data_IF_521686128284
#
_entry.id   IF_521686128284
#
_cell.length_a   1.000
_cell.length_b   1.000
_cell.length_c   1.000
_cell.angle_alpha   90.00
_cell.angle_beta   90.00
_cell.angle_gamma   90.00
#
_symmetry.space_group_name_H-M   'P 1'
#
loop_
_entity.id
_entity.type
_entity.pdbx_description
1 polymer ?
#
# COMPACT_ATOMS: atom_id res chain seq x y z
N UNK A 1 -7.44 -8.96 21.13
CA UNK A 1 -7.76 -9.79 20.17
C UNK A 1 -7.20 -9.40 18.66
N UNK A 2 -6.06 -9.78 18.43
CA UNK A 2 -5.93 -9.55 16.69
C UNK A 2 -7.48 -9.25 16.25
N UNK A 3 -7.71 -8.76 15.64
CA UNK A 3 -9.50 -9.03 14.98
C UNK A 3 -8.55 -8.94 13.17
N UNK A 4 -8.88 -10.01 12.57
CA UNK A 4 -8.36 -10.29 11.38
C UNK A 4 -9.61 -10.20 10.46
N UNK A 5 -8.75 -9.31 9.35
CA UNK A 5 -9.62 -8.53 8.66
C UNK A 5 -9.39 -8.92 7.42
N UNK A 6 -10.80 -9.82 6.51
CA UNK A 6 -10.71 -9.74 5.77
C UNK A 6 -11.48 -8.79 4.59
N UNK A 7 -10.45 -8.87 3.24
CA UNK A 7 -10.09 -7.61 2.29
C UNK A 7 -10.16 -8.21 0.91
N UNK A 8 -11.24 -7.26 -0.14
CA UNK A 8 -11.09 -7.93 -1.59
C UNK A 8 -10.25 -7.13 -1.80
N UNK A 9 -9.44 -8.13 -3.12
CA UNK A 9 -8.20 -7.53 -3.82
C UNK A 9 -8.44 -7.28 -5.30
N UNK A 10 -8.84 -6.40 -6.15
CA UNK A 10 -8.90 -5.89 -7.25
C UNK A 10 -7.53 -5.93 -7.88
N UNK A 11 -7.75 -7.37 -8.96
CA UNK A 11 -6.30 -7.73 -9.81
C UNK A 11 -6.50 -6.99 -11.01
N UNK A 12 -7.73 -6.16 -11.12
CA UNK A 12 -8.04 -5.37 -12.79
C UNK A 12 -6.65 -4.68 -12.64
N UNK A 13 -6.76 -3.54 -11.40
CA UNK A 13 -5.83 -2.55 -11.25
C UNK A 13 -4.08 -2.79 -11.77
N UNK A 14 -3.70 -3.82 -11.68
CA UNK A 14 -2.59 -4.84 -11.72
C UNK A 14 -2.67 -4.77 -13.68
N UNK A 15 -3.43 -5.32 -14.09
CA UNK A 15 -3.79 -5.69 -15.06
C UNK A 15 -3.87 -4.34 -16.51
N UNK A 16 -4.61 -3.47 -15.70
CA UNK A 16 -4.72 -2.23 -16.32
C UNK A 16 -3.65 -1.51 -16.16
N UNK A 17 -2.81 -1.41 -14.90
CA UNK A 17 -1.44 -0.99 -14.90
C UNK A 17 -0.53 -1.32 -16.37
N UNK A 18 -0.32 -2.98 -16.21
CA UNK A 18 0.36 -3.45 -17.38
C UNK A 18 0.02 -3.34 -18.93
N UNK A 19 -1.06 -2.74 -18.93
CA UNK A 19 -1.69 -2.16 -20.10
C UNK A 19 -1.31 -0.74 -20.12
N UNK A 20 -0.42 -0.08 -19.51
CA UNK A 20 -0.64 1.22 -19.68
C UNK A 20 -1.50 2.30 -19.57
N UNK A 21 -2.81 1.58 -18.98
CA UNK A 21 -3.63 2.11 -18.38
C UNK A 21 -3.04 3.35 -17.22
N UNK A 22 -3.17 5.01 -17.32
CA UNK A 22 -2.90 5.77 -16.83
C UNK A 22 -3.53 5.98 -15.74
N UNK A 23 -3.37 6.26 -14.35
CA UNK A 23 -3.97 6.28 -13.27
C UNK A 23 -5.26 5.14 -12.42
N UNK A 24 -3.91 3.83 -12.77
CA UNK A 24 -4.25 2.25 -12.15
C UNK A 24 -4.04 2.15 -10.40
N UNK A 25 -2.78 3.09 -10.28
CA UNK A 25 -2.83 3.03 -8.44
C UNK A 25 -2.29 4.72 -8.77
N UNK A 26 -2.66 4.99 -7.07
CA UNK A 26 -2.53 6.62 -6.89
C UNK A 26 -1.71 6.37 -5.49
N UNK A 27 -1.36 7.80 -5.43
CA UNK A 27 -0.87 7.35 -3.65
C UNK A 27 -1.87 7.67 -3.03
N UNK A 28 -2.32 7.07 -1.73
CA UNK A 28 -2.98 6.81 -0.71
C UNK A 28 -3.68 5.11 -0.90
N UNK A 29 -3.98 4.46 -2.11
CA UNK A 29 -3.87 3.49 -2.37
C UNK A 29 -3.13 2.62 -0.89
N UNK A 30 -4.24 1.11 -0.43
CA UNK A 30 -3.65 0.36 -0.08
C UNK A 30 -3.44 -1.18 -1.28
N UNK A 31 -2.35 -1.69 -1.71
CA UNK A 31 -2.17 -2.24 -2.35
C UNK A 31 -1.71 -4.03 -1.62
N UNK A 32 -1.48 -5.11 -2.12
CA UNK A 32 -0.77 -5.92 -2.19
C UNK A 32 -0.16 -6.28 -3.50
N UNK A 33 1.58 -6.70 -2.64
CA UNK A 33 2.90 -7.11 -3.74
C UNK A 33 3.28 -8.06 -3.21
N UNK A 34 4.39 -8.62 -3.93
CA UNK A 34 5.20 -9.86 -3.27
C UNK A 34 6.39 -8.56 -2.62
N UNK A 35 6.59 -9.32 -1.29
CA UNK A 35 7.80 -8.79 -0.94
C UNK A 35 8.95 -8.95 -2.03
N UNK A 36 9.67 -7.67 -2.06
CA UNK A 36 11.08 -7.73 -2.81
C UNK A 36 12.45 -8.31 -2.09
N UNK A 37 11.98 -9.07 -0.86
CA UNK A 37 13.00 -9.57 -0.14
C UNK A 37 13.00 -11.05 0.32
N UNK A 38 11.39 -11.54 -0.08
CA UNK A 38 11.46 -12.81 -0.04
C UNK A 38 10.21 -13.00 -0.86
N UNK A 39 10.54 -13.13 -2.35
CA UNK A 39 9.11 -14.06 -3.39
C UNK A 39 8.24 -14.41 -2.96
N UNK A 40 8.14 -15.46 -1.86
CA UNK A 40 7.31 -16.02 -1.02
C UNK A 40 6.19 -15.58 -0.44
N UNK A 41 6.58 -14.29 0.18
CA UNK A 41 5.42 -13.50 1.45
C UNK A 41 5.01 -12.40 0.32
N UNK A 42 3.08 -12.14 0.66
CA UNK A 42 2.40 -10.96 0.11
C UNK A 42 2.45 -9.78 1.47
N UNK A 43 2.92 -8.72 0.73
CA UNK A 43 3.04 -7.61 1.94
C UNK A 43 1.64 -6.89 1.50
N UNK A 44 1.00 -6.34 2.54
CA UNK A 44 -0.13 -5.55 2.53
C UNK A 44 0.56 -3.87 2.77
N UNK A 45 0.46 -2.68 1.88
CA UNK A 45 1.53 -1.59 2.61
C UNK A 45 -0.04 -0.31 1.56
N UNK A 46 0.63 0.47 2.50
CA UNK A 46 0.01 2.00 1.36
C UNK A 46 1.08 2.44 0.45
N UNK A 47 0.23 2.65 -0.47
CA UNK A 47 1.10 3.59 -1.89
C UNK A 47 0.98 4.77 -1.31
N UNK A 48 2.30 5.40 -1.18
CA UNK A 48 2.56 6.50 -0.57
C UNK A 48 3.36 7.74 -1.79
N UNK A 49 4.00 6.83 -2.48
CA UNK A 49 4.53 8.05 -3.72
C UNK A 49 5.12 6.96 -5.27
N UNK A 50 4.47 7.47 -6.08
CA UNK A 50 4.41 7.07 -7.26
C UNK A 50 6.02 7.49 -7.95
N UNK A 51 6.44 7.18 -9.17
CA UNK A 51 7.75 7.24 -9.95
C UNK A 51 7.70 8.69 -9.90
N UNK A 52 9.18 8.90 -9.60
CA UNK A 52 9.85 10.77 -9.83
C UNK A 52 9.47 11.75 -8.52
N UNK A 53 8.87 11.22 -7.93
CA UNK A 53 8.61 11.77 -6.77
C UNK A 53 9.26 11.75 -5.88
N UNK A 54 9.36 13.35 -4.64
CA UNK A 54 10.39 13.44 -3.55
C UNK A 54 9.75 12.89 -2.74
N UNK A 55 10.27 11.89 -1.62
CA UNK A 55 9.53 11.36 -0.46
C UNK A 55 10.27 11.65 0.93
N UNK A 56 10.08 11.99 1.79
CA UNK A 56 10.77 12.13 3.40
C UNK A 56 10.69 10.84 3.80
N UNK A 57 11.39 10.43 3.83
CA UNK A 57 11.91 8.62 4.67
C UNK A 57 11.70 8.71 5.83
N UNK A 58 11.81 7.60 7.05
CA UNK A 58 11.58 7.54 7.99
C UNK A 58 12.60 6.64 8.24
N UNK A 59 13.23 6.56 9.68
CA UNK A 59 13.94 5.43 9.84
C UNK A 59 13.12 4.15 10.00
N UNK A 60 14.33 2.83 9.76
CA UNK A 60 15.69 3.24 9.98
C UNK A 60 16.42 3.44 8.59
N UNK A 61 15.84 4.23 7.55
CA UNK A 61 16.44 4.56 6.38
C UNK A 61 17.39 5.84 6.23
N UNK A 62 18.63 5.59 5.86
CA UNK A 62 20.06 6.22 6.08
C UNK A 62 19.49 7.92 5.79
N UNK A 63 19.50 7.97 4.36
CA UNK A 63 18.66 9.14 3.61
C UNK A 63 17.52 9.67 4.40
N UNK A 64 17.49 11.05 4.88
CA UNK A 64 15.92 11.62 4.88
C UNK A 64 15.32 11.90 3.87
N UNK A 65 14.93 11.73 2.31
CA UNK A 65 14.65 12.06 1.00
C UNK A 65 15.01 10.72 0.42
N UNK A 66 14.54 10.25 -0.17
CA UNK A 66 14.58 9.44 -1.39
C UNK A 66 13.65 10.36 -3.09
N UNK A 67 14.34 10.04 -3.88
CA UNK A 67 13.27 10.43 -5.04
C UNK A 67 13.47 9.45 -5.65
N UNK A 68 11.74 8.78 -5.65
CA UNK A 68 11.56 7.06 -6.41
C UNK A 68 11.95 7.34 -7.75
N UNK A 69 12.57 6.15 -7.96
CA UNK A 69 13.15 6.14 -9.17
C UNK A 69 11.90 6.14 -10.51
N UNK A 70 12.27 5.87 -11.92
CA UNK A 70 11.70 5.20 -13.11
C UNK A 70 10.92 3.96 -12.58
N UNK A 71 9.54 4.02 -12.96
CA UNK A 71 9.26 1.93 -12.60
C UNK A 71 8.93 1.57 -11.14
N UNK A 72 9.27 2.35 -10.05
CA UNK A 72 9.42 2.40 -9.22
C UNK A 72 8.27 3.12 -8.20
N UNK A 73 8.01 2.50 -6.55
CA UNK A 73 6.88 3.04 -6.36
C UNK A 73 7.66 3.21 -4.56
N UNK A 74 7.16 4.05 -3.62
CA UNK A 74 7.29 4.32 -2.74
C UNK A 74 5.82 3.32 -1.54
N UNK A 75 5.77 2.21 -0.32
CA UNK A 75 5.38 1.65 0.18
C UNK A 75 5.59 2.13 1.90
N UNK A 76 4.19 1.92 2.52
CA UNK A 76 4.75 2.00 4.01
C UNK A 76 3.46 1.69 4.71
N UNK A 77 4.01 1.07 5.93
CA UNK A 77 2.87 0.44 6.72
C UNK A 77 1.72 1.74 7.56
N UNK A 78 0.78 1.07 7.37
CA UNK A 78 -0.15 2.82 8.34
C UNK A 78 0.01 2.29 9.88
N UNK A 79 1.20 1.39 10.23
CA UNK A 79 2.04 1.10 11.44
C UNK A 79 3.32 1.61 11.27
N UNK A 80 3.48 2.30 12.33
CA UNK A 80 4.93 3.39 11.34
C UNK A 80 6.13 2.60 12.61
N UNK A 81 6.47 1.78 13.20
CA UNK A 81 7.17 0.99 14.20
C UNK A 81 6.73 -0.32 13.91
N UNK A 82 6.29 -1.10 13.03
CA UNK A 82 5.67 -2.76 13.29
C UNK A 82 6.13 -3.20 11.88
N UNK A 83 6.57 -2.57 11.11
CA UNK A 83 6.46 -3.12 9.65
C UNK A 83 7.41 -3.04 8.73
N UNK A 84 7.94 -3.95 7.81
CA UNK A 84 9.03 -4.62 6.81
C UNK A 84 7.87 -3.27 5.72
N UNK A 85 8.78 -2.59 5.23
CA UNK A 85 8.61 -0.99 4.17
C UNK A 85 9.33 -0.55 3.72
N UNK A 86 9.62 -0.08 2.25
CA UNK A 86 10.26 0.88 1.67
C UNK A 86 11.32 1.59 2.52
N UNK A 87 10.77 2.21 4.17
CA UNK A 87 12.45 2.68 4.79
C UNK A 87 13.06 1.95 5.16
N UNK A 88 12.79 -0.03 5.41
CA UNK A 88 13.83 -0.67 5.46
C UNK A 88 14.35 -0.85 4.34
N UNK A 89 13.92 -1.63 2.49
CA UNK A 89 14.37 -2.09 1.66
C UNK A 89 14.19 -1.15 0.75
N UNK A 90 13.98 0.27 0.29
CA UNK A 90 14.08 1.11 -0.82
C UNK A 90 13.17 0.89 -1.48
N UNK A 91 12.65 2.10 -2.47
CA UNK A 91 12.03 1.51 -3.65
C UNK A 91 11.04 0.51 -3.95
N UNK A 92 10.28 0.34 -4.55
CA UNK A 92 9.65 -0.98 -5.01
C UNK A 92 9.21 -1.13 -6.29
N UNK A 93 9.60 -1.89 -7.35
CA UNK A 93 8.87 -2.08 -8.48
C UNK A 93 7.35 -2.44 -8.86
N UNK A 94 6.84 -1.18 -9.50
CA UNK A 94 5.25 -1.48 -9.57
C UNK A 94 4.99 -2.53 -10.02
N UNK A 95 5.90 -3.41 -10.79
CA UNK A 95 5.46 -4.85 -11.34
C UNK A 95 5.25 -5.76 -10.14
N UNK A 96 5.79 -6.00 -9.00
CA UNK A 96 6.17 -6.44 -8.02
C UNK A 96 4.38 -6.17 -7.06
N UNK A 97 3.20 -5.40 -7.98
CA UNK A 97 1.81 -4.94 -6.75
C UNK A 97 1.21 -5.98 -7.88
N UNK A 98 0.63 -6.38 -6.84
CA UNK A 98 -0.33 -7.58 -7.94
C UNK A 98 -1.81 -7.13 -7.81
N UNK A 99 -2.39 -6.50 -6.92
CA UNK A 99 -3.48 -6.25 -6.93
C UNK A 99 -3.59 -4.61 -5.70
N UNK A 100 -4.51 -4.07 -6.09
CA UNK A 100 -5.38 -2.90 -5.05
C UNK A 100 -6.52 -3.13 -4.13
N UNK A 101 -6.11 -3.15 -2.56
CA UNK A 101 -7.50 -3.50 -1.63
C UNK A 101 -8.33 -2.53 -1.83
N UNK A 102 -9.56 -3.01 -2.38
CA UNK A 102 -11.05 -2.04 -2.41
C UNK A 102 -11.80 -2.06 -1.38
N UNK A 103 -12.32 -2.95 -0.55
CA UNK A 103 -13.28 -3.03 0.42
C UNK A 103 -12.65 -3.96 1.67
N UNK A 104 -12.48 -3.58 2.94
CA UNK A 104 -12.34 -4.23 4.09
C UNK A 104 -13.81 -5.25 4.20
N UNK A 105 -14.30 -6.05 4.15
CA UNK A 105 -15.97 -7.29 3.60
C UNK A 105 -15.90 -7.60 5.44
N UNK A 106 -15.03 -8.21 6.29
CA UNK A 106 -15.26 -8.26 7.34
C UNK A 106 -13.54 -8.07 8.56
N UNK A 107 -14.71 -7.26 9.68
CA UNK A 107 -15.79 -7.55 9.93
C UNK A 107 -16.88 -7.09 9.90
N UNK A 108 -18.19 -7.12 9.84
CA UNK A 108 -19.16 -6.40 9.42
C UNK A 108 -19.20 -5.46 10.82
N UNK A 109 -19.28 -3.93 10.42
CA UNK A 109 -20.01 -3.28 11.55
C UNK A 109 -21.63 -3.57 12.20
N UNK A 110 -21.78 -3.17 13.18
CA UNK A 110 -22.85 -3.84 14.18
C UNK A 110 -23.57 -2.09 14.10
N UNK A 111 -23.12 -1.18 13.49
CA UNK A 111 -24.04 0.15 13.88
C UNK A 111 -23.94 1.09 12.32
N UNK A 112 -25.70 0.71 12.11
CA UNK A 112 -26.90 1.43 10.71
C UNK A 112 -26.25 1.20 9.81
N UNK A 113 -25.10 0.92 9.17
CA UNK A 113 -24.76 1.01 7.53
C UNK A 113 -24.34 -0.89 7.31
N UNK A 114 -25.48 -1.56 6.98
CA UNK A 114 -25.27 -2.73 5.93
C UNK A 114 -24.47 -2.09 4.89
N UNK A 115 -23.11 -1.84 4.81
CA UNK A 115 -22.23 -1.54 3.76
C UNK A 115 -20.89 -1.93 3.43
N UNK A 116 -20.77 -2.61 2.47
CA UNK A 116 -19.20 -2.93 1.35
C UNK A 116 -18.70 -1.86 1.33
N UNK A 117 -18.21 -1.01 2.82
CA UNK A 117 -17.35 0.31 2.61
C UNK A 117 -15.92 0.60 2.32
N UNK A 118 -15.81 1.53 1.58
CA UNK A 118 -14.48 1.52 0.92
C UNK A 118 -13.74 2.19 2.01
N UNK A 119 -13.13 1.52 3.32
CA UNK A 119 -12.34 1.62 4.15
C UNK A 119 -11.43 1.62 4.08
N UNK A 120 -10.55 1.52 2.79
CA UNK A 120 -9.28 1.02 2.83
C UNK A 120 -8.46 2.80 2.39
N UNK A 121 -9.46 3.27 1.81
CA UNK A 121 -8.85 4.77 2.01
C UNK A 121 -8.73 5.54 2.62
N UNK A 122 -9.37 5.59 4.12
CA UNK A 122 -8.66 6.22 5.41
C UNK A 122 -7.78 5.93 5.74
N UNK A 123 -6.43 6.84 6.21
CA UNK A 123 -5.75 5.77 7.13
C UNK A 123 -6.24 5.45 8.35
N UNK A 124 -5.84 4.60 9.23
CA UNK A 124 -5.86 4.74 10.25
C UNK A 124 -5.10 6.00 10.86
N UNK A 125 -6.01 6.38 11.81
CA UNK A 125 -5.79 7.43 12.34
C UNK A 125 -4.49 7.78 12.99
N UNK A 126 -3.47 8.77 12.22
CA UNK A 126 -2.38 9.12 12.84
C UNK A 126 -1.21 9.50 11.56
N UNK A 127 -1.39 9.58 10.65
CA UNK A 127 -0.84 9.87 9.44
C UNK A 127 -0.27 11.08 9.25
N UNK A 128 -0.85 12.05 9.80
CA UNK A 128 -0.51 13.19 9.46
C UNK A 128 -0.30 14.09 11.20
N UNK A 129 0.41 13.49 11.97
CA UNK A 129 0.72 13.95 13.69
C UNK A 129 2.24 13.82 13.43
#
# INVERSE_FOLDING_TARGET
>A
MLTKDWVLLNRYAALAAQQGYKDSFRPGDVVALKSPTDPSSLLIKRLVALPKTLVRTLPPHPESTVRVPPGHCWIEGDERFHTRDSNTFGPVPLGLIESKVEYIVWPPRLVDEIGWEKRVTRPRQDFFA
#
